data_IF_738522342211
#
_entry.id   IF_738522342211
#
_cell.length_a   1.000
_cell.length_b   1.000
_cell.length_c   1.000
_cell.angle_alpha   90.00
_cell.angle_beta   90.00
_cell.angle_gamma   90.00
#
_symmetry.space_group_name_H-M   'P 1'
#
loop_
_entity.id
_entity.type
_entity.pdbx_description
1 polymer ?
#
# COMPACT_ATOMS: atom_id res chain seq x y z
N UNK A 1 -25.44 -8.55 15.44
CA UNK A 1 -24.39 -9.03 15.29
C UNK A 1 -23.33 -7.89 15.19
N UNK A 2 -21.97 -8.21 15.91
CA UNK A 2 -21.16 -7.16 16.16
C UNK A 2 -21.00 -6.03 15.61
N UNK A 3 -20.88 -4.69 16.04
CA UNK A 3 -20.50 -3.39 15.75
C UNK A 3 -19.36 -3.41 14.60
N UNK A 4 -19.52 -2.76 12.92
CA UNK A 4 -18.47 -2.28 12.45
C UNK A 4 -16.90 -2.03 13.08
N UNK A 5 -17.12 -1.23 14.30
CA UNK A 5 -15.57 -0.93 15.37
C UNK A 5 -15.13 -2.57 15.38
N UNK A 6 -15.98 -3.69 16.49
CA UNK A 6 -15.63 -4.59 16.11
C UNK A 6 -15.35 -5.75 15.01
N UNK A 7 -15.37 -5.54 14.52
CA UNK A 7 -14.85 -6.07 12.84
C UNK A 7 -13.96 -5.75 12.30
N UNK A 8 -13.58 -4.32 12.93
CA UNK A 8 -12.38 -3.64 12.36
C UNK A 8 -10.84 -4.22 13.09
N UNK A 9 -11.69 -4.33 14.57
CA UNK A 9 -10.78 -4.90 15.93
C UNK A 9 -10.16 -5.98 15.39
N UNK A 10 -11.00 -7.05 14.87
CA UNK A 10 -10.84 -8.59 14.28
C UNK A 10 -10.23 -8.62 13.26
N UNK A 11 -10.41 -7.40 11.94
CA UNK A 11 -9.59 -7.25 10.63
C UNK A 11 -7.85 -7.01 11.26
N UNK A 12 -7.75 -6.05 12.20
CA UNK A 12 -6.56 -5.64 12.79
C UNK A 12 -6.08 -6.63 13.38
N UNK A 13 -6.67 -7.43 14.24
CA UNK A 13 -5.96 -8.58 14.94
C UNK A 13 -4.87 -9.76 13.74
N UNK A 14 -5.96 -9.98 12.89
CA UNK A 14 -5.71 -10.69 11.56
C UNK A 14 -4.76 -10.52 10.91
N UNK A 15 -4.37 -9.14 10.42
CA UNK A 15 -3.46 -9.41 10.07
C UNK A 15 -2.29 -9.01 10.49
N UNK A 16 -2.40 -8.48 11.72
CA UNK A 16 -0.54 -8.40 12.89
C UNK A 16 -0.77 -10.23 12.61
N UNK A 17 -1.43 -11.06 12.97
CA UNK A 17 -1.38 -12.66 12.31
C UNK A 17 -0.33 -13.36 11.34
N UNK A 18 -0.93 -12.23 10.28
CA UNK A 18 -0.09 -12.63 8.96
C UNK A 18 1.26 -11.69 8.96
N UNK A 19 1.54 -10.53 10.07
CA UNK A 19 2.61 -9.99 10.10
C UNK A 19 3.57 -10.64 11.24
N UNK A 20 3.14 -11.42 12.09
CA UNK A 20 3.91 -11.96 12.74
C UNK A 20 4.84 -13.01 11.76
N UNK A 21 4.25 -13.88 11.17
CA UNK A 21 4.26 -14.72 10.29
C UNK A 21 5.27 -14.04 9.34
N UNK A 22 5.38 -12.93 8.70
CA UNK A 22 6.24 -12.56 8.11
C UNK A 22 7.65 -11.81 8.80
N UNK A 23 7.25 -11.76 10.20
CA UNK A 23 8.40 -10.66 11.06
C UNK A 23 9.20 -12.63 11.40
N UNK A 24 8.77 -13.89 11.80
CA UNK A 24 9.40 -14.70 11.92
C UNK A 24 9.94 -15.49 10.39
N UNK A 25 9.85 -15.39 10.01
CA UNK A 25 10.41 -15.45 8.75
C UNK A 25 11.87 -14.26 8.80
N UNK A 26 11.58 -13.36 8.64
CA UNK A 26 13.43 -12.69 8.69
C UNK A 26 13.89 -12.70 10.13
N UNK A 27 13.45 -13.45 11.30
CA UNK A 27 14.03 -13.87 12.59
C UNK A 27 14.63 -12.52 13.31
N UNK A 28 16.07 -12.30 13.37
CA UNK A 28 16.85 -11.53 14.12
C UNK A 28 17.30 -9.98 13.31
N UNK A 29 17.07 -10.18 11.82
CA UNK A 29 16.33 -9.03 10.66
C UNK A 29 15.27 -8.31 11.15
N UNK A 30 14.03 -8.93 11.95
CA UNK A 30 13.03 -8.08 12.05
C UNK A 30 12.76 -7.57 13.63
N UNK A 31 11.67 -6.91 13.97
CA UNK A 31 11.26 -6.20 15.05
C UNK A 31 10.45 -7.64 16.03
N UNK A 32 10.58 -8.83 15.54
CA UNK A 32 9.74 -10.16 16.37
C UNK A 32 9.00 -10.11 16.21
N UNK A 33 7.84 -8.86 17.19
CA UNK A 33 6.68 -8.84 16.92
C UNK A 33 6.06 -7.58 16.15
N UNK A 34 4.92 -7.60 15.48
CA UNK A 34 4.17 -6.71 14.57
C UNK A 34 3.84 -5.22 15.69
N UNK A 35 4.60 -4.37 14.74
CA UNK A 35 4.03 -2.94 15.15
C UNK A 35 2.39 -3.02 15.60
N UNK A 36 1.94 -1.93 16.00
CA UNK A 36 1.05 -1.51 16.48
C UNK A 36 0.36 -0.05 16.54
N UNK A 37 1.81 0.65 16.40
CA UNK A 37 1.01 2.14 16.08
C UNK A 37 2.05 2.63 14.96
N UNK A 38 2.08 3.90 14.52
CA UNK A 38 2.81 4.61 13.62
C UNK A 38 4.20 5.01 13.98
N UNK A 39 3.98 5.16 14.90
CA UNK A 39 5.34 5.70 16.51
C UNK A 39 6.53 4.69 16.37
N UNK A 40 5.54 3.48 16.76
CA UNK A 40 6.41 1.95 16.94
C UNK A 40 7.31 1.52 15.61
N UNK A 41 6.41 1.65 14.55
CA UNK A 41 7.64 1.26 13.50
C UNK A 41 8.00 2.08 13.33
N UNK A 42 8.34 3.91 13.38
CA UNK A 42 9.16 4.50 12.98
C UNK A 42 10.67 4.39 13.90
N UNK A 43 9.86 4.14 15.30
CA UNK A 43 10.97 3.92 16.18
C UNK A 43 11.89 2.56 15.51
N UNK A 44 11.02 0.94 15.56
CA UNK A 44 11.73 0.28 15.17
C UNK A 44 12.76 0.28 13.89
N UNK A 45 12.14 1.28 13.04
CA UNK A 45 13.01 1.54 12.01
C UNK A 45 14.18 2.13 11.81
N UNK A 46 14.73 2.78 13.19
CA UNK A 46 15.92 3.14 13.48
C UNK A 46 17.14 1.84 14.33
N UNK A 47 15.87 0.46 14.73
CA UNK A 47 16.79 -0.68 14.75
C UNK A 47 16.70 -1.97 14.18
N UNK A 48 15.83 -2.56 13.82
CA UNK A 48 16.20 -3.45 12.67
C UNK A 48 15.60 -3.11 11.17
N UNK A 49 16.65 -3.67 10.05
CA UNK A 49 16.23 -3.05 9.00
C UNK A 49 15.00 -3.92 8.09
N UNK A 50 14.22 -4.65 9.00
CA UNK A 50 13.03 -5.12 8.46
C UNK A 50 12.00 -4.85 9.19
N UNK A 51 11.20 -3.94 9.44
CA UNK A 51 9.77 -4.26 10.28
C UNK A 51 8.22 -4.22 9.76
N UNK A 52 7.82 -4.98 10.40
CA UNK A 52 6.55 -5.44 10.01
C UNK A 52 5.66 -5.16 10.98
N UNK A 53 4.21 -4.74 10.08
CA UNK A 53 3.13 -4.78 11.09
C UNK A 53 1.91 -4.83 10.30
N UNK A 54 0.61 -4.97 10.78
CA UNK A 54 -0.70 -5.24 10.37
C UNK A 54 -1.54 -3.73 10.27
N UNK A 55 -2.66 -3.50 10.49
CA UNK A 55 -3.60 -2.83 10.89
C UNK A 55 -3.42 -1.98 12.64
N UNK A 56 -3.91 -0.89 12.66
CA UNK A 56 -3.21 0.22 13.60
C UNK A 56 -4.99 0.63 14.50
N UNK A 57 -5.87 1.30 13.58
CA UNK A 57 -6.83 1.66 14.36
C UNK A 57 -7.77 1.43 13.24
N UNK A 58 -9.54 0.74 13.96
CA UNK A 58 -10.34 0.84 13.30
C UNK A 58 -10.72 2.04 12.12
N UNK A 59 -11.31 1.93 10.91
CA UNK A 59 -11.81 2.38 9.74
C UNK A 59 -10.64 2.79 8.78
N UNK A 60 -9.31 2.20 9.29
CA UNK A 60 -7.90 2.54 8.81
C UNK A 60 -7.72 0.97 7.81
N UNK A 61 -7.48 1.02 6.27
CA UNK A 61 -7.30 -0.10 5.64
C UNK A 61 -5.41 0.05 5.64
N UNK A 62 -4.61 -1.35 5.45
CA UNK A 62 -3.68 -1.71 5.16
C UNK A 62 -2.88 -0.40 4.71
N UNK A 63 -3.52 -0.23 3.66
CA UNK A 63 -2.62 0.61 2.43
C UNK A 63 -2.62 2.24 3.34
N UNK A 64 -3.91 2.30 4.03
CA UNK A 64 -3.75 3.90 4.98
C UNK A 64 -2.69 3.85 6.08
N UNK A 65 -2.34 2.55 6.62
CA UNK A 65 -1.62 2.86 7.53
C UNK A 65 -0.30 2.91 6.92
N UNK A 66 0.06 1.68 5.78
CA UNK A 66 1.76 1.64 5.28
C UNK A 66 1.43 3.68 4.38
N UNK A 67 0.49 4.02 4.18
CA UNK A 67 1.00 5.37 3.80
C UNK A 67 1.66 6.11 5.02
N UNK A 68 0.52 5.98 5.79
CA UNK A 68 0.99 6.78 7.05
C UNK A 68 2.80 6.61 7.55
N UNK A 69 2.90 5.14 7.40
CA UNK A 69 4.16 4.56 7.82
C UNK A 69 5.43 5.29 6.91
N UNK A 70 5.10 5.63 5.48
CA UNK A 70 5.48 5.88 3.95
C UNK A 70 6.07 7.66 4.75
N UNK A 71 4.92 8.40 5.34
CA UNK A 71 5.22 9.85 5.34
C UNK A 71 5.87 9.93 6.83
N UNK A 72 5.78 9.17 7.73
CA UNK A 72 6.33 9.77 8.49
C UNK A 72 7.88 9.20 8.86
N UNK A 73 8.16 7.94 8.50
CA UNK A 73 9.64 7.50 8.35
C UNK A 73 10.50 8.40 6.43
N UNK A 74 9.47 9.33 6.58
CA UNK A 74 10.07 9.50 4.82
C UNK A 74 10.82 9.07 3.66
N UNK A 75 9.97 8.05 3.51
CA UNK A 75 10.09 6.99 2.49
C UNK A 75 9.88 7.94 1.07
N UNK A 76 10.95 7.19 0.55
CA UNK A 76 11.17 7.56 -0.97
C UNK A 76 10.25 6.90 -1.80
N UNK A 77 10.07 5.87 -1.82
CA UNK A 77 9.12 4.86 -2.08
C UNK A 77 7.80 4.11 -1.26
N UNK A 78 7.23 4.02 -2.01
CA UNK A 78 5.96 3.21 -1.55
C UNK A 78 5.88 2.18 -2.70
N UNK A 79 5.73 0.75 -2.13
CA UNK A 79 5.28 -0.49 -2.77
C UNK A 79 3.82 -1.03 -2.16
N UNK A 80 2.66 -0.70 -3.68
CA UNK A 80 1.61 -1.74 -3.00
C UNK A 80 1.48 -3.12 -4.22
N UNK A 81 1.76 -4.11 -3.33
CA UNK A 81 1.65 -5.27 -3.82
C UNK A 81 0.38 -5.94 -3.90
N UNK A 82 -0.73 -5.84 -4.85
CA UNK A 82 -1.88 -6.70 -4.61
C UNK A 82 -2.06 -7.64 -5.63
N UNK A 83 -3.52 -7.95 -6.08
CA UNK A 83 -3.46 -9.22 -6.71
C UNK A 83 -3.68 -9.15 -8.09
N UNK A 84 -3.61 -7.87 -9.22
CA UNK A 84 -4.32 -7.07 -10.19
C UNK A 84 -2.57 -6.70 -10.79
N UNK A 85 -2.40 -6.49 -12.09
CA UNK A 85 -0.91 -6.12 -12.57
C UNK A 85 -0.69 -4.64 -12.38
N UNK A 86 -1.40 -3.55 -12.07
CA UNK A 86 -1.43 -2.28 -11.59
C UNK A 86 -2.92 -1.56 -11.79
N UNK A 87 -2.75 -0.22 -11.87
CA UNK A 87 -3.65 0.54 -12.19
C UNK A 87 -4.28 0.33 -13.16
N UNK A 88 -5.14 0.35 -13.79
CA UNK A 88 -6.31 0.42 -14.93
C UNK A 88 -6.95 1.63 -15.09
N UNK A 89 -6.94 2.29 -16.52
CA UNK A 89 -8.24 3.42 -16.74
C UNK A 89 -9.72 2.86 -16.02
N UNK A 90 -9.63 1.43 -15.96
CA UNK A 90 -10.97 1.20 -15.43
C UNK A 90 -10.82 0.14 -15.05
N UNK A 91 -12.03 -1.14 -14.58
CA UNK A 91 -12.06 -2.02 -14.19
C UNK A 91 -11.83 -3.13 -15.47
N UNK A 92 -10.41 -4.23 -15.17
CA UNK A 92 -10.37 -4.92 -16.03
C UNK A 92 -11.10 -6.39 -16.14
N UNK A 93 -11.83 -6.59 -15.00
CA UNK A 93 -13.17 -7.24 -14.58
C UNK A 93 -14.31 -7.57 -15.09
N UNK A 94 -14.56 -5.75 -15.50
CA UNK A 94 -15.78 -5.48 -16.13
C UNK A 94 -15.89 -5.27 -17.32
N UNK A 95 -14.67 -4.92 -17.89
CA UNK A 95 -14.29 -3.89 -19.42
C UNK A 95 -12.95 -4.97 -20.20
N UNK A 96 -13.34 -5.79 -20.87
CA UNK A 96 -11.99 -6.26 -20.98
C UNK A 96 -11.13 -5.59 -22.50
N UNK A 97 -11.65 -4.46 -22.51
CA UNK A 97 -10.49 -3.28 -23.05
C UNK A 97 -9.95 -2.34 -22.24
N UNK A 98 -9.88 -2.09 -20.94
CA UNK A 98 -9.40 -2.22 -19.96
C UNK A 98 -7.78 -2.10 -19.89
N UNK A 99 -7.24 -1.03 -20.03
CA UNK A 99 -5.89 -0.36 -20.12
C UNK A 99 -4.95 -0.57 -18.87
N UNK A 100 -4.14 -0.97 -18.63
CA UNK A 100 -3.06 -0.55 -17.97
C UNK A 100 -2.38 0.56 -17.83
N UNK A 101 -2.01 1.44 -17.14
CA UNK A 101 -1.65 2.54 -16.89
C UNK A 101 -0.19 2.32 -16.40
N UNK A 102 0.55 2.35 -17.51
CA UNK A 102 2.29 2.58 -16.72
C UNK A 102 2.48 3.65 -16.00
N UNK A 103 2.65 4.57 -16.23
CA UNK A 103 2.36 5.67 -15.25
C UNK A 103 1.54 6.91 -15.19
N UNK A 104 1.21 7.00 -14.43
CA UNK A 104 0.20 7.83 -13.52
C UNK A 104 1.02 9.44 -12.87
N UNK A 105 0.26 10.17 -12.38
CA UNK A 105 0.64 11.62 -11.46
C UNK A 105 -0.60 10.27 -10.33
N UNK A 106 -0.08 11.35 -8.98
CA UNK A 106 -0.35 11.22 -7.56
C UNK A 106 -1.75 11.88 -7.87
N UNK A 107 -1.99 12.95 -8.51
CA UNK A 107 -3.44 13.57 -8.76
C UNK A 107 -4.18 12.76 -9.69
N UNK A 108 -3.35 11.81 -10.70
CA UNK A 108 -3.99 11.20 -11.70
C UNK A 108 -4.81 10.47 -10.40
N UNK A 109 -4.26 9.37 -9.86
CA UNK A 109 -4.35 8.40 -8.75
C UNK A 109 -5.50 8.87 -7.95
N UNK A 110 -5.45 10.30 -7.21
CA UNK A 110 -6.73 10.92 -6.96
C UNK A 110 -8.21 10.84 -7.23
N UNK A 111 -7.91 11.08 -9.10
CA UNK A 111 -9.24 11.31 -9.58
C UNK A 111 -10.06 9.77 -9.75
N UNK A 112 -9.32 9.06 -9.92
CA UNK A 112 -9.20 7.80 -10.33
C UNK A 112 -10.06 7.03 -8.92
N UNK A 113 -9.56 7.23 -7.75
CA UNK A 113 -10.01 6.75 -6.31
C UNK A 113 -11.00 7.57 -5.82
N UNK A 114 -11.21 8.72 -6.39
CA UNK A 114 -11.72 9.34 -5.37
C UNK A 114 -12.99 10.06 -6.27
N UNK A 115 -12.96 10.53 -7.37
CA UNK A 115 -14.12 11.22 -8.46
C UNK A 115 -14.52 9.95 -9.74
N UNK A 116 -14.15 8.71 -9.30
CA UNK A 116 -14.65 7.56 -10.02
C UNK A 116 -16.22 7.12 -9.87
N UNK A 117 -16.52 7.78 -8.46
CA UNK A 117 -17.66 7.49 -7.73
C UNK A 117 -17.88 6.15 -7.39
N UNK A 118 -18.18 5.44 -5.76
CA UNK A 118 -18.62 4.80 -5.43
C UNK A 118 -20.24 3.87 -6.40
N UNK A 119 -19.18 3.67 -7.78
CA UNK A 119 -19.92 2.76 -8.40
C UNK A 119 -19.26 1.05 -7.67
N UNK A 120 -20.49 0.50 -7.41
CA UNK A 120 -19.83 -0.87 -6.38
C UNK A 120 -19.22 -1.76 -7.62
N UNK A 121 -17.85 -1.37 -7.29
CA UNK A 121 -17.39 -3.32 -8.41
C UNK A 121 -16.43 -2.02 -8.46
N UNK A 122 -15.71 -1.54 -9.05
CA UNK A 122 -14.44 -0.81 -9.48
C UNK A 122 -13.14 -0.86 -8.10
N UNK A 123 -12.37 -1.79 -8.49
CA UNK A 123 -11.70 -2.58 -7.19
C UNK A 123 -10.54 -1.31 -7.26
N UNK A 124 -10.72 -0.40 -6.32
CA UNK A 124 -10.17 0.36 -5.73
C UNK A 124 -8.71 -0.27 -5.52
N UNK A 125 -7.70 -0.20 -6.51
CA UNK A 125 -6.47 -0.81 -6.25
C UNK A 125 -5.51 0.24 -5.08
N UNK A 126 -5.75 1.29 -4.51
CA UNK A 126 -5.23 1.59 -3.68
C UNK A 126 -6.30 2.43 -2.94
N UNK A 127 -6.44 2.17 -1.65
CA UNK A 127 -7.40 3.15 -0.83
C UNK A 127 -7.45 4.85 -1.05
N UNK A 128 -8.57 5.56 -0.78
CA UNK A 128 -8.55 6.77 -1.05
C UNK A 128 -7.79 7.46 -0.04
N UNK A 129 -7.81 7.07 1.21
CA UNK A 129 -6.90 7.57 2.20
C UNK A 129 -5.21 7.44 1.86
N UNK A 130 -5.13 6.31 1.54
CA UNK A 130 -3.58 5.98 1.13
C UNK A 130 -3.39 7.04 0.05
N UNK A 131 -4.16 7.40 -1.27
CA UNK A 131 -4.01 8.31 -2.29
C UNK A 131 -3.66 9.38 -1.81
N UNK A 132 -4.19 10.24 -0.82
CA UNK A 132 -4.25 11.30 -0.42
C UNK A 132 -3.32 11.66 0.00
N UNK A 133 -2.64 10.68 1.03
CA UNK A 133 -1.56 10.79 2.24
C UNK A 133 -0.02 10.73 0.79
N UNK A 134 -0.07 9.80 0.25
CA UNK A 134 0.98 9.71 -0.66
C UNK A 134 0.94 11.07 -1.71
N UNK A 135 -0.16 11.30 -2.31
CA UNK A 135 0.11 12.39 -2.82
C UNK A 135 0.43 14.01 -1.85
N UNK A 136 -0.09 13.97 -0.65
CA UNK A 136 0.21 15.44 -0.08
C UNK A 136 1.66 15.44 0.57
N UNK A 137 2.43 13.76 1.03
CA UNK A 137 3.61 13.70 1.01
C UNK A 137 4.43 14.06 -0.05
N UNK A 138 4.27 13.49 -1.07
CA UNK A 138 4.89 13.69 -2.52
C UNK A 138 6.06 12.15 -2.69
N UNK A 139 5.37 11.32 -2.41
CA UNK A 139 5.75 9.92 -1.70
C UNK A 139 5.30 9.26 -3.66
N UNK A 140 6.67 8.84 -4.07
CA UNK A 140 6.79 7.47 -5.18
C UNK A 140 5.60 6.74 -4.85
N UNK A 141 5.34 6.01 -5.90
CA UNK A 141 4.36 4.76 -5.15
C UNK A 141 4.28 3.63 -6.60
N UNK A 142 4.70 2.52 -6.61
CA UNK A 142 4.97 1.60 -7.74
C UNK A 142 3.63 0.52 -6.99
N UNK A 143 3.07 0.41 -8.21
CA UNK A 143 1.81 -0.80 -7.87
C UNK A 143 1.88 -1.50 -8.58
N UNK A 144 2.33 -2.96 -7.70
CA UNK A 144 2.19 -4.50 -8.94
C UNK A 144 1.79 -5.93 -8.37
N UNK A 145 1.72 -6.77 -9.20
CA UNK A 145 1.21 -7.87 -8.78
C UNK A 145 2.40 -8.70 -7.65
N UNK A 146 1.73 -8.30 -6.80
CA UNK A 146 2.59 -9.48 -5.61
C UNK A 146 3.01 -10.70 -5.79
N UNK A 147 2.39 -11.65 -6.74
CA UNK A 147 2.61 -12.97 -7.53
C UNK A 147 4.01 -12.79 -8.05
N UNK A 148 4.13 -11.76 -8.23
CA UNK A 148 5.35 -11.85 -9.17
C UNK A 148 6.85 -11.38 -7.96
N UNK A 149 7.11 -11.86 -7.75
CA UNK A 149 8.39 -11.43 -6.78
C UNK A 149 9.48 -11.08 -7.41
N UNK A 150 9.87 -11.47 -8.60
CA UNK A 150 11.08 -11.67 -9.16
C UNK A 150 10.68 -9.65 -9.51
N UNK A 151 9.48 -9.23 -9.89
CA UNK A 151 9.29 -7.48 -10.62
C UNK A 151 9.44 -6.43 -8.93
N UNK A 152 9.31 -7.32 -8.01
CA UNK A 152 9.43 -6.94 -6.77
C UNK A 152 11.59 -6.38 -6.57
N UNK A 153 11.90 -7.00 -7.03
CA UNK A 153 13.39 -6.98 -7.01
C UNK A 153 13.62 -5.66 -8.02
N UNK A 154 13.12 -5.44 -9.44
CA UNK A 154 13.56 -4.45 -10.33
C UNK A 154 12.91 -3.01 -9.83
N UNK A 155 11.89 -3.17 -9.12
CA UNK A 155 11.19 -2.05 -8.27
C UNK A 155 12.34 -1.58 -7.58
N UNK A 156 12.33 -2.00 -6.67
CA UNK A 156 13.44 -2.05 -5.28
C UNK A 156 14.83 -1.24 -5.68
N UNK A 157 15.40 -1.62 -7.02
CA UNK A 157 16.74 -1.23 -7.51
C UNK A 157 16.08 -0.11 -8.85
N UNK A 158 15.24 0.42 -8.91
CA UNK A 158 14.82 1.45 -9.41
C UNK A 158 14.83 1.40 -11.32
N UNK A 159 14.81 -0.05 -11.67
CA UNK A 159 14.61 -0.41 -12.73
C UNK A 159 13.51 -0.64 -13.50
N UNK A 160 13.18 -1.07 -14.80
CA UNK A 160 12.05 -1.10 -15.43
C UNK A 160 11.05 -2.00 -14.83
N UNK A 161 9.68 -2.05 -14.71
CA UNK A 161 9.01 -2.84 -14.08
C UNK A 161 7.47 -3.17 -14.70
N UNK A 162 6.91 -4.53 -14.19
CA UNK A 162 6.33 -4.59 -14.95
C UNK A 162 4.61 -4.09 -14.26
N UNK A 163 3.98 -3.01 -14.55
CA UNK A 163 2.86 -2.54 -13.88
C UNK A 163 2.78 -0.76 -13.69
N UNK A 164 2.56 -0.31 -12.66
CA UNK A 164 2.28 1.16 -12.18
C UNK A 164 3.20 1.66 -11.51
N UNK A 165 3.78 2.67 -11.97
CA UNK A 165 4.72 3.94 -11.55
C UNK A 165 3.90 5.32 -10.92
N UNK A 166 3.63 5.69 -10.40
CA UNK A 166 2.94 7.15 -9.76
C UNK A 166 3.95 7.59 -9.21
N UNK A 167 4.12 8.96 -9.82
CA UNK A 167 4.60 10.08 -9.65
C UNK A 167 3.95 11.56 -8.45
N UNK A 168 4.72 11.73 -7.93
CA UNK A 168 4.21 13.40 -6.73
C UNK A 168 3.97 14.37 -8.31
N UNK A 169 2.80 15.06 -8.14
CA UNK A 169 2.83 15.72 -8.89
C UNK A 169 3.54 17.10 -9.28
N UNK A 170 3.98 17.88 -9.76
CA UNK A 170 5.03 18.69 -9.68
C UNK A 170 6.21 18.49 -9.49
N UNK A 171 6.86 17.21 -9.49
CA UNK A 171 8.17 16.89 -9.60
C UNK A 171 8.72 17.39 -11.08
N UNK A 172 9.57 18.54 -11.37
CA UNK A 172 11.24 18.87 -12.00
C UNK A 172 12.03 18.08 -11.56
#
# INVERSE_FOLDING_TARGET
>A
GASQYHLDLIGIEATRMNALLLSSYFGEFSNGEPFRTVEEAALYGELYPVVVGGGTVPGHSTDAVSALVAERVGAELFVNLTAVDGVYDRDPRKHEDARLLEKISTEELLRLTVSGGFSAGTHMVIDPLAAVILHRSGIKCAVANGSKLDNLKSILRGEEFAGTLILPSGGV
#
